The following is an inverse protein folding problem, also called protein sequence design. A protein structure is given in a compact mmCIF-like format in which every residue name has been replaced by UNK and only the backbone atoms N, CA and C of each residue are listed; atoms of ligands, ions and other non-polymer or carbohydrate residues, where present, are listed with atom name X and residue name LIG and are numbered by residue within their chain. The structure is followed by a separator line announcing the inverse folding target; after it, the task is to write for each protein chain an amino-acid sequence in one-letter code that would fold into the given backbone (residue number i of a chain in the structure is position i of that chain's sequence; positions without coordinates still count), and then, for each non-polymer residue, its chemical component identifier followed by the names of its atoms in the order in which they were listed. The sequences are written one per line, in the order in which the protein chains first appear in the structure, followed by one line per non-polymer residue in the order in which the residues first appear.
data_IF_081397968108
#
_entry.id   IF_081397968108
#
_cell.length_a   1.000
_cell.length_b   1.000
_cell.length_c   1.000
_cell.angle_alpha   90.00
_cell.angle_beta   90.00
_cell.angle_gamma   90.00
#
_symmetry.space_group_name_H-M   'P 1'
#
loop_
_entity.id
_entity.type
_entity.pdbx_description
1 polymer ?
#
# COMPACT_ATOMS: atom_id res chain seq x y z
N UNK A 1 -59.90 42.15 -39.77
CA UNK A 1 -59.44 41.50 -38.16
C UNK A 1 -58.31 40.41 -38.78
N UNK A 2 -56.75 41.07 -38.40
CA UNK A 2 -55.72 40.50 -38.91
C UNK A 2 -55.33 39.55 -37.74
N UNK A 3 -55.15 38.55 -38.00
CA UNK A 3 -54.64 37.45 -36.63
C UNK A 3 -52.56 37.51 -36.72
N UNK A 4 -52.11 38.28 -35.93
CA UNK A 4 -50.37 37.97 -35.87
C UNK A 4 -50.33 36.68 -35.09
N UNK A 5 -49.31 36.21 -36.01
CA UNK A 5 -48.96 34.83 -35.41
C UNK A 5 -47.25 34.74 -35.07
N UNK A 6 -47.02 34.82 -34.12
CA UNK A 6 -45.54 34.71 -33.37
C UNK A 6 -45.17 34.07 -33.59
N UNK A 7 -43.58 33.34 -34.47
CA UNK A 7 -42.92 32.54 -34.51
C UNK A 7 -42.37 32.33 -33.17
N UNK A 8 -42.37 31.33 -32.47
CA UNK A 8 -41.42 31.06 -31.24
C UNK A 8 -40.10 30.69 -31.73
N UNK A 9 -39.09 31.37 -31.88
CA UNK A 9 -37.22 30.67 -32.34
C UNK A 9 -36.98 30.06 -31.51
N UNK A 10 -36.89 28.56 -31.46
CA UNK A 10 -36.30 27.84 -30.72
C UNK A 10 -34.30 27.61 -30.77
N UNK A 11 -34.09 28.65 -29.42
CA UNK A 11 -33.00 28.50 -29.42
C UNK A 11 -32.35 26.84 -29.15
N UNK A 12 -31.43 26.72 -30.32
CA UNK A 12 -31.39 25.24 -30.23
C UNK A 12 -29.72 25.52 -29.34
N UNK A 13 -30.29 24.50 -28.02
CA UNK A 13 -28.96 24.25 -27.07
C UNK A 13 -27.56 23.63 -27.55
N UNK A 14 -26.36 24.48 -27.38
CA UNK A 14 -25.49 23.94 -27.65
C UNK A 14 -24.91 22.59 -26.84
N UNK A 15 -25.25 22.09 -26.91
CA UNK A 15 -24.95 20.22 -26.31
C UNK A 15 -23.39 20.39 -26.32
N UNK A 16 -22.55 21.00 -25.05
CA UNK A 16 -21.32 21.11 -24.95
C UNK A 16 -20.64 19.40 -25.06
N UNK A 17 -20.02 19.35 -26.08
CA UNK A 17 -19.06 18.03 -25.59
C UNK A 17 -18.09 17.90 -24.59
N UNK A 18 -18.40 17.26 -23.35
CA UNK A 18 -17.80 16.26 -22.78
C UNK A 18 -16.62 16.01 -23.31
N UNK A 19 -15.49 16.67 -22.95
CA UNK A 19 -14.22 16.43 -23.67
C UNK A 19 -14.24 15.12 -22.59
N UNK A 20 -14.13 13.61 -22.93
CA UNK A 20 -13.45 12.50 -21.86
C UNK A 20 -12.04 12.86 -22.20
N UNK A 21 -11.65 12.98 -21.17
CA UNK A 21 -10.37 13.47 -20.84
C UNK A 21 -9.68 12.00 -20.54
N UNK A 22 -9.01 11.38 -21.70
CA UNK A 22 -7.81 10.38 -22.30
C UNK A 22 -7.28 10.12 -20.75
N UNK A 23 -7.28 9.20 -20.23
CA UNK A 23 -6.85 8.57 -19.11
C UNK A 23 -5.05 8.27 -19.40
N UNK A 24 -4.48 8.70 -19.01
CA UNK A 24 -3.05 9.02 -19.31
C UNK A 24 -2.33 8.31 -18.31
N UNK A 25 -2.43 7.33 -17.27
CA UNK A 25 -2.52 6.51 -16.27
C UNK A 25 -3.19 5.69 -16.13
N UNK A 26 -2.35 3.97 -16.37
CA UNK A 26 -3.91 3.12 -16.45
C UNK A 26 -3.61 2.73 -14.91
N UNK A 27 -2.68 2.85 -14.08
CA UNK A 27 -2.34 2.55 -12.45
C UNK A 27 -1.13 2.36 -11.95
N UNK A 28 -1.54 1.82 -10.40
CA UNK A 28 -0.13 2.11 -10.07
C UNK A 28 0.81 0.38 -10.14
N UNK A 29 1.72 0.52 -10.51
CA UNK A 29 3.09 -0.60 -10.57
C UNK A 29 3.67 -0.96 -9.64
N UNK A 30 4.39 -0.08 -9.10
CA UNK A 30 5.16 -0.63 -7.92
C UNK A 30 4.66 1.03 -6.47
N UNK A 31 4.97 -0.01 -5.24
CA UNK A 31 5.37 1.44 -4.42
C UNK A 31 7.09 0.72 -3.88
N UNK A 32 7.84 1.20 -3.88
CA UNK A 32 9.43 1.14 -3.10
C UNK A 32 9.49 1.62 -1.51
N UNK A 33 10.06 0.77 -0.87
CA UNK A 33 10.63 0.88 0.42
C UNK A 33 11.80 1.01 0.89
N UNK A 34 12.13 1.38 1.24
CA UNK A 34 13.86 1.69 2.01
C UNK A 34 14.02 0.47 3.22
N UNK A 35 15.30 0.30 3.39
CA UNK A 35 15.78 -0.78 4.43
C UNK A 35 17.06 -0.24 4.77
N UNK A 36 17.38 -0.34 5.78
CA UNK A 36 19.11 -0.36 6.34
C UNK A 36 19.88 -1.10 5.66
N UNK A 37 20.78 -0.99 5.15
CA UNK A 37 22.17 -1.61 4.51
C UNK A 37 22.30 -3.05 5.23
N UNK A 38 22.35 -4.03 4.71
CA UNK A 38 22.69 -5.62 5.04
C UNK A 38 21.50 -6.03 5.77
N UNK A 39 20.47 -5.37 5.81
CA UNK A 39 19.33 -6.15 5.64
C UNK A 39 18.44 -6.24 4.93
N UNK A 40 18.82 -6.63 3.85
CA UNK A 40 17.82 -6.91 2.61
C UNK A 40 17.41 -8.29 2.38
N UNK A 41 18.13 -9.15 3.48
CA UNK A 41 18.08 -10.63 3.30
C UNK A 41 16.40 -11.01 4.13
N UNK A 42 16.47 -9.72 5.55
CA UNK A 42 15.46 -9.72 6.35
C UNK A 42 13.64 -9.91 5.49
N UNK A 43 14.48 -9.10 4.06
CA UNK A 43 12.70 -9.38 3.27
C UNK A 43 12.06 -10.13 2.87
N UNK A 44 13.15 -11.28 2.78
CA UNK A 44 12.49 -12.57 2.08
C UNK A 44 11.15 -13.03 3.56
N UNK A 45 12.27 -12.98 4.52
CA UNK A 45 11.33 -13.41 6.12
C UNK A 45 10.20 -12.62 6.20
N UNK A 46 10.40 -11.24 6.46
CA UNK A 46 9.07 -10.78 6.43
C UNK A 46 7.94 -10.67 5.23
N UNK A 47 8.47 -10.06 4.09
CA UNK A 47 7.28 -10.54 2.82
C UNK A 47 7.13 -11.72 2.08
N UNK A 48 7.55 -12.61 2.22
CA UNK A 48 7.66 -13.53 1.73
C UNK A 48 7.16 -14.64 2.74
N UNK A 49 7.63 -14.94 3.85
CA UNK A 49 7.62 -16.16 4.70
C UNK A 49 6.21 -15.89 5.41
N UNK A 50 6.12 -14.31 6.00
CA UNK A 50 5.13 -14.00 7.12
C UNK A 50 4.08 -12.86 6.52
N UNK A 51 4.20 -11.98 5.05
CA UNK A 51 3.20 -11.82 3.99
C UNK A 51 2.63 -12.71 3.29
N UNK A 52 3.26 -13.83 2.95
CA UNK A 52 2.97 -14.59 1.75
C UNK A 52 2.99 -13.99 0.26
N UNK A 53 3.81 -13.20 0.34
CA UNK A 53 3.83 -12.60 -1.02
C UNK A 53 5.06 -13.20 -2.15
N UNK A 54 4.79 -13.60 -3.01
CA UNK A 54 5.94 -14.32 -4.19
C UNK A 54 7.12 -13.42 -4.62
N UNK A 55 8.28 -13.76 -3.84
CA UNK A 55 9.27 -13.40 -4.54
C UNK A 55 9.05 -13.01 -6.23
N UNK A 56 9.52 -11.72 -6.84
CA UNK A 56 9.72 -11.32 -7.97
C UNK A 56 11.32 -11.23 -8.68
N UNK A 57 11.06 -11.80 -10.28
CA UNK A 57 12.70 -11.70 -10.39
C UNK A 57 13.69 -10.36 -10.64
N UNK A 58 14.62 -10.28 -9.56
CA UNK A 58 15.45 -8.89 -9.73
C UNK A 58 16.91 -8.90 -10.69
N UNK A 59 17.01 -7.96 -11.40
CA UNK A 59 17.97 -8.52 -12.83
C UNK A 59 19.07 -8.60 -11.93
N UNK A 60 20.27 -9.32 -12.31
CA UNK A 60 21.57 -9.63 -11.76
C UNK A 60 21.97 -8.51 -11.00
N UNK A 61 22.70 -7.82 -11.30
CA UNK A 61 23.43 -6.16 -11.23
C UNK A 61 22.55 -5.98 -10.21
N UNK A 62 21.29 -5.82 -9.64
CA UNK A 62 20.88 -5.20 -8.49
C UNK A 62 20.50 -6.15 -7.38
N UNK A 63 20.81 -7.32 -7.10
CA UNK A 63 20.13 -7.92 -6.25
C UNK A 63 21.11 -7.79 -4.97
N UNK A 64 22.05 -7.22 -5.17
CA UNK A 64 23.10 -6.82 -3.90
C UNK A 64 21.92 -6.05 -3.11
N UNK A 65 20.70 -5.09 -3.41
CA UNK A 65 20.31 -4.04 -3.09
C UNK A 65 18.88 -3.88 -3.41
N UNK A 66 18.44 -4.72 -4.11
CA UNK A 66 17.06 -4.71 -4.47
C UNK A 66 16.52 -6.24 -4.38
N UNK A 67 15.18 -6.14 -3.41
CA UNK A 67 14.03 -7.54 -3.13
C UNK A 67 12.87 -7.32 -3.81
N UNK A 68 12.23 -7.90 -4.91
CA UNK A 68 10.66 -7.36 -4.98
C UNK A 68 10.27 -8.40 -5.18
N UNK A 69 8.27 -8.48 -4.79
CA UNK A 69 7.50 -9.28 -4.62
C UNK A 69 6.20 -8.68 -5.29
N UNK A 70 5.22 -9.71 -5.83
CA UNK A 70 3.94 -9.63 -6.73
C UNK A 70 3.01 -9.56 -5.17
N UNK A 71 2.28 -8.57 -5.46
CA UNK A 71 0.98 -8.26 -4.86
C UNK A 71 -0.07 -9.41 -5.04
N UNK A 72 -0.19 -10.87 -4.75
CA UNK A 72 -0.91 -11.48 -5.42
C UNK A 72 -0.91 -11.72 -6.86
N UNK A 73 -2.04 -11.70 -7.45
CA UNK A 73 -2.65 -11.93 -8.69
C UNK A 73 -2.72 -10.08 -9.40
N UNK A 74 -2.46 -8.96 -8.59
CA UNK A 74 -2.88 -7.98 -9.56
C UNK A 74 -1.64 -7.24 -10.46
N UNK A 75 -0.94 -7.85 -10.64
CA UNK A 75 0.26 -7.13 -11.59
C UNK A 75 1.69 -5.81 -10.41
N UNK A 76 0.81 -5.68 -9.35
CA UNK A 76 1.31 -4.63 -8.72
C UNK A 76 2.97 -5.37 -7.98
N UNK A 77 3.46 -4.57 -7.53
CA UNK A 77 4.78 -5.36 -6.74
C UNK A 77 4.85 -4.05 -5.67
N UNK A 78 5.77 -4.68 -4.49
CA UNK A 78 6.24 -4.40 -3.59
C UNK A 78 8.08 -4.31 -3.64
N UNK A 79 9.11 -3.15 -3.66
CA UNK A 79 10.36 -3.03 -3.83
C UNK A 79 11.13 -2.99 -2.40
N UNK A 80 11.79 -3.50 -2.39
CA UNK A 80 12.39 -3.19 -0.90
C UNK A 80 13.71 -2.90 -1.53
N UNK A 81 14.25 -1.55 -0.99
CA UNK A 81 15.72 -1.14 -2.11
C UNK A 81 16.34 -1.25 -0.52
N UNK A 82 17.35 -1.78 -0.57
CA UNK A 82 18.84 -1.34 1.13
C UNK A 82 19.86 -0.26 0.30
N UNK A 83 19.98 0.88 0.66
CA UNK A 83 20.19 2.23 1.12
C UNK A 83 21.68 2.60 1.51
N UNK A 84 23.09 2.41 0.66
CA UNK A 84 24.07 2.42 1.27
C UNK A 84 24.81 4.54 1.84
N UNK A 85 23.61 4.78 0.67
CA UNK A 85 24.25 6.41 0.49
C UNK A 85 23.30 7.67 1.63
N UNK A 86 22.34 7.00 2.05
CA UNK A 86 21.43 7.55 3.02
C UNK A 86 22.18 7.21 4.47
N UNK A 87 22.21 8.84 4.92
CA UNK A 87 22.52 9.08 6.89
C UNK A 87 21.36 8.10 7.26
N UNK A 88 21.82 8.25 8.65
CA UNK A 88 21.10 7.22 9.34
C UNK A 88 19.75 8.22 10.03
N UNK A 89 19.76 9.57 9.80
CA UNK A 89 18.74 10.31 10.20
C UNK A 89 17.96 10.57 8.83
N UNK A 90 18.28 10.46 8.03
CA UNK A 90 17.87 10.25 6.30
C UNK A 90 16.42 8.96 6.27
N UNK A 91 17.79 7.89 6.97
CA UNK A 91 16.91 6.70 6.75
C UNK A 91 15.56 6.38 7.52
N UNK A 92 15.95 7.10 9.30
CA UNK A 92 14.87 6.96 10.11
C UNK A 92 13.72 7.97 9.43
N UNK A 93 13.84 9.14 9.02
CA UNK A 93 12.73 10.15 8.71
C UNK A 93 12.08 9.14 7.54
N UNK A 94 12.54 8.52 6.76
CA UNK A 94 11.68 7.40 5.72
C UNK A 94 11.20 6.67 6.24
N UNK A 95 11.33 5.16 7.27
CA UNK A 95 11.02 4.21 8.07
C UNK A 95 9.77 4.95 8.66
N UNK A 96 10.13 6.02 9.61
CA UNK A 96 9.27 6.78 10.84
C UNK A 96 7.94 7.31 10.11
N UNK A 97 7.72 7.78 8.76
CA UNK A 97 7.15 8.29 7.70
C UNK A 97 5.82 7.45 8.31
N UNK A 98 4.71 8.59 8.10
CA UNK A 98 3.37 8.23 8.37
C UNK A 98 3.04 7.91 6.78
N UNK A 99 3.73 7.62 6.19
CA UNK A 99 3.15 7.28 4.73
C UNK A 99 3.45 5.85 4.49
N UNK A 100 2.55 4.84 4.01
CA UNK A 100 2.20 3.67 3.97
C UNK A 100 1.92 3.19 2.66
N UNK A 101 2.21 1.76 1.80
CA UNK A 101 1.08 1.04 1.03
C UNK A 101 0.28 0.53 1.70
N UNK A 102 -1.08 0.66 1.63
CA UNK A 102 -2.17 0.15 2.47
C UNK A 102 -2.55 -1.60 1.29
N UNK A 103 -2.43 -2.54 2.12
CA UNK A 103 -2.78 -4.01 1.13
C UNK A 103 -4.28 -4.55 1.60
N UNK A 104 -5.45 -4.72 0.44
CA UNK A 104 -6.24 -4.93 0.20
C UNK A 104 -6.22 -6.56 0.63
N UNK A 105 -7.01 -7.21 1.83
CA UNK A 105 -7.27 -8.66 2.10
C UNK A 105 -8.67 -8.99 1.83
N UNK A 106 -8.22 -10.10 1.26
CA UNK A 106 -9.64 -10.99 0.81
C UNK A 106 -11.00 -11.00 1.78
N UNK A 107 -10.72 -11.18 3.30
CA UNK A 107 -11.73 -11.62 3.31
C UNK A 107 -11.42 -11.35 5.10
N UNK A 108 -12.16 -11.03 5.99
CA UNK A 108 -11.94 -10.71 7.92
C UNK A 108 -11.52 -11.80 8.44
N UNK A 109 -11.44 -12.85 7.85
CA UNK A 109 -10.76 -14.50 8.68
C UNK A 109 -8.96 -14.13 8.38
N UNK A 110 -9.05 -13.91 7.50
CA UNK A 110 -7.73 -14.05 6.64
C UNK A 110 -7.12 -12.49 7.30
N UNK A 111 -7.81 -11.17 7.27
CA UNK A 111 -7.25 -9.87 8.23
C UNK A 111 -6.92 -10.70 9.77
N UNK A 112 -7.81 -11.02 10.59
CA UNK A 112 -7.46 -11.84 11.64
C UNK A 112 -6.38 -12.37 11.23
N UNK A 113 -6.24 -13.09 11.00
CA UNK A 113 -4.90 -14.23 10.71
C UNK A 113 -3.55 -13.57 10.68
N UNK A 114 -3.82 -12.68 9.26
CA UNK A 114 -2.50 -11.97 9.25
C UNK A 114 -2.11 -11.35 9.97
N UNK A 115 -3.19 -10.40 11.18
CA UNK A 115 -2.75 -9.99 12.09
C UNK A 115 -2.08 -10.78 13.48
N UNK A 116 -2.50 -11.71 13.82
CA UNK A 116 -2.21 -12.59 14.28
C UNK A 116 -0.45 -13.24 14.18
N UNK A 117 -0.70 -13.61 13.16
CA UNK A 117 1.00 -13.80 12.69
C UNK A 117 1.71 -12.81 12.46
N UNK A 118 1.67 -11.80 12.64
CA UNK A 118 3.07 -10.42 12.22
C UNK A 118 3.25 -9.79 13.79
N UNK A 119 1.83 -10.39 14.38
CA UNK A 119 2.12 -10.02 16.06
C UNK A 119 2.68 -11.15 16.54
N UNK A 120 2.64 -12.24 16.68
CA UNK A 120 3.22 -13.49 17.53
C UNK A 120 5.01 -13.06 16.97
N UNK A 121 5.06 -12.52 15.78
CA UNK A 121 6.39 -12.30 15.39
C UNK A 121 7.12 -11.05 15.59
N UNK A 122 6.47 -9.91 16.25
CA UNK A 122 6.47 -9.12 17.05
C UNK A 122 6.96 -9.49 18.10
N UNK A 123 6.24 -10.08 19.23
CA UNK A 123 6.60 -10.49 20.89
C UNK A 123 7.79 -11.62 20.69
N UNK A 124 7.55 -12.28 19.28
CA UNK A 124 9.10 -13.23 19.32
C UNK A 124 10.37 -12.17 19.42
N UNK A 125 10.43 -11.14 18.92
CA UNK A 125 11.48 -10.10 18.81
C UNK A 125 12.71 -11.21 18.00
N UNK A 126 12.62 -12.18 17.02
CA UNK A 126 13.70 -12.51 16.20
C UNK A 126 13.91 -12.11 15.16
N UNK A 127 14.70 -12.31 14.26
CA UNK A 127 15.45 -12.10 13.68
C UNK A 127 14.33 -11.45 12.17
N UNK A 128 14.39 -10.21 12.09
CA UNK A 128 13.10 -9.85 10.83
C UNK A 128 11.75 -9.23 11.64
N UNK A 129 11.82 -9.93 12.89
CA UNK A 129 10.64 -9.18 13.74
C UNK A 129 10.19 -7.87 13.12
N UNK A 130 8.63 -7.37 12.70
CA UNK A 130 8.36 -6.26 12.86
C UNK A 130 8.39 -5.61 14.12
N UNK A 131 9.11 -4.02 14.04
CA UNK A 131 9.26 -3.18 15.40
C UNK A 131 7.61 -2.34 15.86
N UNK A 132 6.88 -2.97 15.10
CA UNK A 132 5.40 -2.48 15.30
C UNK A 132 4.56 -3.30 15.10
N UNK A 133 3.15 -3.85 15.45
CA UNK A 133 1.92 -4.43 14.90
C UNK A 133 1.19 -3.71 16.45
N UNK A 134 -0.43 -3.64 15.62
CA UNK A 134 -1.73 -3.11 16.06
C UNK A 134 -2.06 -4.91 16.52
N UNK A 135 -2.33 -4.44 17.92
CA UNK A 135 -2.79 -5.98 18.82
C UNK A 135 -3.30 -6.41 18.38
N UNK A 136 -3.82 -7.83 18.26
CA UNK A 136 -5.36 -8.64 17.80
C UNK A 136 -6.23 -8.32 18.71
N UNK A 137 -7.70 -8.01 18.68
CA UNK A 137 -8.51 -7.59 19.27
C UNK A 137 -8.31 -6.11 19.89
N UNK A 138 -7.79 -5.55 19.99
CA UNK A 138 -7.94 -3.87 19.95
C UNK A 138 -8.81 -3.56 19.17
N UNK A 139 -9.97 -3.43 19.29
CA UNK A 139 -10.82 -2.27 18.06
C UNK A 139 -10.59 -0.68 17.94
N UNK A 140 -9.93 -0.10 18.74
CA UNK A 140 -9.15 1.34 18.55
C UNK A 140 -8.24 1.14 17.79
N UNK A 141 -7.39 0.07 17.34
CA UNK A 141 -6.33 -0.02 16.52
C UNK A 141 -6.52 0.30 14.89
N UNK A 142 -6.07 1.59 14.50
CA UNK A 142 -6.38 2.35 13.21
C UNK A 142 -7.81 2.87 12.96
N UNK A 143 -8.94 2.64 13.72
CA UNK A 143 -10.35 3.06 13.84
C UNK A 143 -10.33 4.58 13.72
N UNK A 144 -10.87 5.21 13.05
CA UNK A 144 -11.88 6.72 13.16
C UNK A 144 -12.81 6.70 13.84
N UNK A 145 -13.56 7.48 14.13
CA UNK A 145 -15.37 7.29 14.86
C UNK A 145 -15.62 5.43 14.14
N UNK A 146 -16.32 4.89 15.49
CA UNK A 146 -16.39 3.34 14.85
C UNK A 146 -17.35 3.40 13.59
N UNK A 147 -17.28 2.74 12.62
CA UNK A 147 -18.02 2.69 11.60
C UNK A 147 -17.49 3.45 10.26
N UNK A 148 -16.71 4.42 10.46
CA UNK A 148 -16.20 5.16 9.33
C UNK A 148 -15.25 4.71 7.69
N UNK A 149 -14.40 3.38 8.58
CA UNK A 149 -13.48 3.06 7.75
C UNK A 149 -13.41 1.61 7.33
N UNK A 150 -13.34 0.67 6.99
CA UNK A 150 -13.15 -1.07 6.51
C UNK A 150 -12.35 -1.40 7.78
N UNK A 151 -12.97 -2.70 8.42
CA UNK A 151 -11.48 -3.09 9.12
C UNK A 151 -10.09 -3.32 9.13
N UNK A 152 -9.45 -2.85 9.60
CA UNK A 152 -7.90 -2.58 9.44
C UNK A 152 -7.12 -2.56 10.28
N UNK A 153 -5.55 -2.93 10.51
CA UNK A 153 -4.59 -3.05 11.06
C UNK A 153 -3.77 -2.63 10.84
N UNK A 154 -2.76 -1.83 11.37
CA UNK A 154 -1.17 -1.26 10.84
C UNK A 154 -0.25 -2.10 11.75
N UNK A 155 0.63 -2.14 11.13
CA UNK A 155 2.37 -2.79 11.51
C UNK A 155 3.20 -2.12 10.65
N UNK A 156 4.59 -1.99 11.46
CA UNK A 156 5.72 -1.67 10.76
C UNK A 156 6.45 -2.86 10.83
N UNK A 157 7.43 -2.96 9.54
CA UNK A 157 7.86 -3.76 9.12
C UNK A 157 9.54 -3.66 10.21
N UNK A 158 10.36 -4.96 9.46
CA UNK A 158 11.56 -4.71 10.54
C UNK A 158 12.47 -3.47 10.31
N UNK A 159 12.44 -2.82 9.58
CA UNK A 159 13.12 -1.69 8.95
C UNK A 159 12.08 -0.17 9.55
N UNK A 160 10.96 -0.39 10.27
CA UNK A 160 10.06 0.57 10.97
C UNK A 160 9.28 0.79 9.56
N UNK A 161 9.38 0.59 8.38
CA UNK A 161 8.55 1.25 6.70
C UNK A 161 6.65 0.52 7.48
N UNK A 162 5.87 1.54 7.86
CA UNK A 162 4.60 1.96 7.79
C UNK A 162 4.18 0.97 6.89
N UNK A 163 2.97 0.03 7.12
CA UNK A 163 2.14 -1.07 6.60
C UNK A 163 0.61 -0.77 7.15
N UNK A 164 -0.50 -0.61 5.97
CA UNK A 164 -1.67 -0.88 6.39
C UNK A 164 -2.23 -2.17 5.85
N UNK A 165 -3.40 -3.02 6.33
CA UNK A 165 -4.29 -3.77 5.98
C UNK A 165 -5.39 -3.72 6.03
N UNK A 166 -6.17 -3.94 5.06
CA UNK A 166 -7.57 -3.59 4.80
C UNK A 166 -8.33 -4.48 4.31
N UNK A 167 -9.83 -4.73 4.50
CA UNK A 167 -11.07 -5.63 3.63
C UNK A 167 -10.98 -4.91 2.67
#
# INVERSE_FOLDING_TARGET
MSIVTTSFDMMSQKTGTTHDKEMLISGLDHVNLLVPPQTLHLAYSFYASTLGLAPAVVPASCKAHLAWFHIGNSGQQIHITSQHYLSQIQLKAQTESPRHPCFKVPSEDKLNRLQRLIWALYESGGEGAPVYCDEPGNDNAGQGAAGDFPKRFFARDYAGNRLEFTL
#
